data_IF_615852006384
#
_entry.id   IF_615852006384
#
_cell.length_a   1.000
_cell.length_b   1.000
_cell.length_c   1.000
_cell.angle_alpha   90.00
_cell.angle_beta   90.00
_cell.angle_gamma   90.00
#
_symmetry.space_group_name_H-M   'P 1'
#
loop_
_entity.id
_entity.type
_entity.pdbx_description
1 polymer ?
#
# COMPACT_ATOMS: atom_id res chain seq x y z
N UNK A 1 16.69 -3.95 16.77
CA UNK A 1 16.69 -2.88 15.90
C UNK A 1 16.93 -2.93 14.40
N UNK A 2 15.79 -3.11 13.17
CA UNK A 2 15.98 -4.14 12.06
C UNK A 2 15.60 -2.62 11.21
N UNK A 3 16.14 -2.26 10.13
CA UNK A 3 15.79 -1.59 9.36
C UNK A 3 15.38 -1.97 8.25
N UNK A 4 14.68 -1.48 7.37
CA UNK A 4 13.77 -2.30 5.98
C UNK A 4 14.00 -0.83 5.00
N UNK A 5 14.76 -0.81 4.29
CA UNK A 5 14.57 0.02 3.12
C UNK A 5 13.42 -0.40 1.95
N UNK A 6 12.49 0.32 1.20
CA UNK A 6 11.25 -0.23 0.70
C UNK A 6 11.64 0.85 -0.40
N UNK A 7 11.79 0.48 -1.37
CA UNK A 7 11.80 0.87 -2.88
C UNK A 7 10.51 1.03 -3.50
N UNK A 8 9.61 1.61 -4.10
CA UNK A 8 8.48 2.34 -4.17
C UNK A 8 8.47 2.94 -5.29
N UNK A 9 8.43 2.95 -6.61
CA UNK A 9 8.52 3.72 -7.84
C UNK A 9 10.37 3.70 -8.66
N UNK A 10 10.13 3.97 -9.83
CA UNK A 10 11.22 4.68 -10.48
C UNK A 10 12.87 3.58 -10.99
N UNK A 11 12.91 2.19 -10.62
CA UNK A 11 14.17 1.85 -10.75
C UNK A 11 14.34 1.76 -11.95
N UNK A 12 13.28 2.04 -13.07
CA UNK A 12 14.01 1.84 -14.77
C UNK A 12 14.20 3.34 -15.07
N UNK A 13 14.51 4.52 -14.34
CA UNK A 13 15.26 5.71 -14.75
C UNK A 13 16.76 5.34 -14.73
N UNK A 14 17.23 3.82 -14.27
CA UNK A 14 18.28 3.19 -14.42
C UNK A 14 18.63 3.18 -16.17
N UNK A 15 17.51 2.83 -16.99
CA UNK A 15 17.34 2.05 -18.00
C UNK A 15 17.53 3.09 -19.64
N UNK A 16 16.55 4.49 -19.19
CA UNK A 16 16.23 5.18 -20.35
C UNK A 16 17.43 6.71 -20.39
N UNK A 17 18.14 6.73 -19.65
CA UNK A 17 19.02 8.33 -20.14
C UNK A 17 20.00 7.85 -21.09
N UNK A 18 20.42 6.65 -21.32
CA UNK A 18 21.52 6.26 -21.93
C UNK A 18 21.36 4.99 -23.06
N UNK A 19 20.39 4.48 -23.16
CA UNK A 19 20.01 3.01 -24.00
C UNK A 19 21.22 2.40 -24.21
N UNK A 20 21.89 1.46 -22.79
CA UNK A 20 22.62 0.90 -22.87
C UNK A 20 22.71 -0.36 -23.75
N UNK A 21 23.42 -0.60 -24.37
CA UNK A 21 23.64 -1.46 -26.06
C UNK A 21 23.69 -3.12 -25.68
N UNK A 22 23.95 -3.30 -24.06
CA UNK A 22 24.01 -4.67 -23.52
C UNK A 22 23.38 -4.77 -22.52
N UNK A 23 23.25 -6.15 -21.95
CA UNK A 23 22.72 -6.53 -20.45
C UNK A 23 24.23 -5.79 -19.63
N UNK A 24 25.29 -6.53 -19.68
CA UNK A 24 26.21 -5.46 -18.85
C UNK A 24 26.89 -4.50 -18.97
N UNK A 25 25.84 -3.73 -19.85
CA UNK A 25 25.90 -1.96 -19.61
C UNK A 25 25.09 -1.82 -18.56
N UNK A 26 23.89 -2.32 -18.64
CA UNK A 26 22.96 -2.22 -17.54
C UNK A 26 23.03 -2.48 -16.45
N UNK A 27 24.06 -3.06 -16.24
CA UNK A 27 24.42 -3.97 -14.89
C UNK A 27 25.82 -2.95 -14.13
N UNK A 28 26.32 -2.19 -15.41
CA UNK A 28 27.16 -1.21 -14.88
C UNK A 28 26.40 0.05 -14.62
N UNK A 29 25.04 0.97 -15.26
CA UNK A 29 24.67 1.37 -14.80
C UNK A 29 23.79 1.62 -13.25
N UNK A 30 23.50 0.12 -13.60
CA UNK A 30 22.72 -0.06 -12.32
C UNK A 30 23.52 0.32 -11.03
N UNK A 31 24.66 -0.69 -11.28
CA UNK A 31 26.29 -0.46 -10.41
C UNK A 31 26.53 0.66 -9.81
N UNK A 32 26.48 1.77 -11.26
CA UNK A 32 27.14 3.53 -10.76
C UNK A 32 26.14 4.17 -10.02
N UNK A 33 24.79 4.24 -10.65
CA UNK A 33 24.07 4.94 -10.11
C UNK A 33 23.55 4.46 -8.68
N UNK A 34 23.24 3.13 -8.53
CA UNK A 34 22.71 2.61 -6.73
C UNK A 34 24.01 2.42 -6.40
N UNK A 35 25.41 2.00 -6.94
CA UNK A 35 26.49 2.22 -5.93
C UNK A 35 28.25 3.21 -6.24
N UNK A 36 27.76 4.60 -6.44
CA UNK A 36 28.90 5.69 -6.16
C UNK A 36 28.89 5.45 -4.93
N UNK A 37 30.46 6.06 -4.41
CA UNK A 37 31.65 5.91 -3.83
C UNK A 37 30.49 6.02 -2.25
N UNK A 38 29.55 6.34 -1.66
CA UNK A 38 28.57 6.15 -0.58
C UNK A 38 27.70 4.92 -0.30
N UNK A 39 28.22 4.32 -1.56
CA UNK A 39 26.79 3.10 -1.56
C UNK A 39 27.75 1.76 -1.55
N UNK A 40 28.90 1.87 -1.53
CA UNK A 40 30.00 0.52 -1.95
C UNK A 40 29.53 -0.02 -0.74
N UNK A 41 29.46 0.14 0.30
CA UNK A 41 29.98 -0.87 1.45
C UNK A 41 28.24 -0.38 2.91
N UNK A 42 27.18 0.81 2.77
CA UNK A 42 26.58 0.68 4.06
C UNK A 42 25.03 0.89 3.88
N UNK A 43 24.75 0.20 2.48
CA UNK A 43 23.29 -0.22 2.59
C UNK A 43 23.48 -1.73 3.97
N UNK A 44 23.45 -1.49 5.16
CA UNK A 44 24.05 -2.03 6.04
C UNK A 44 22.92 -3.46 6.00
N UNK A 45 23.26 -4.86 5.82
CA UNK A 45 22.88 -6.16 6.77
C UNK A 45 21.53 -6.24 7.05
N UNK A 46 20.55 -5.57 6.42
CA UNK A 46 19.17 -5.42 6.57
C UNK A 46 18.87 -5.89 4.99
N UNK A 47 17.47 -6.46 5.13
CA UNK A 47 16.28 -7.19 3.76
C UNK A 47 16.22 -5.78 3.18
N UNK A 48 16.78 -5.67 2.04
CA UNK A 48 16.69 -4.83 0.95
C UNK A 48 15.01 -5.70 0.02
N UNK A 49 14.11 -4.91 0.52
CA UNK A 49 12.61 -5.17 -0.49
C UNK A 49 12.60 -4.37 -1.67
N UNK A 50 12.77 -4.95 -3.36
CA UNK A 50 12.48 -4.42 -3.94
C UNK A 50 11.05 -4.29 -4.77
N UNK A 51 10.46 -3.05 -4.31
CA UNK A 51 8.66 -3.26 -4.80
C UNK A 51 8.98 -3.14 -6.21
N UNK A 52 8.88 -3.35 -7.70
CA UNK A 52 9.49 -2.86 -9.25
C UNK A 52 7.84 -2.48 -9.53
N UNK A 53 7.46 -1.41 -8.65
CA UNK A 53 6.79 -0.60 -8.89
C UNK A 53 7.32 0.46 -10.61
N UNK A 54 6.38 0.34 -11.46
CA UNK A 54 6.01 1.57 -12.52
C UNK A 54 6.45 0.72 -14.07
N UNK A 55 6.35 -0.11 -14.40
CA UNK A 55 6.62 -0.45 -16.14
C UNK A 55 5.63 -2.20 -15.97
N UNK A 56 4.50 -1.72 -16.42
CA UNK A 56 3.64 -2.40 -16.81
C UNK A 56 3.69 -3.68 -18.13
N UNK A 57 4.77 -4.40 -17.71
CA UNK A 57 4.86 -5.53 -19.05
C UNK A 57 4.81 -4.32 -20.54
N UNK A 58 4.94 -3.37 -20.83
CA UNK A 58 4.86 -2.46 -21.53
C UNK A 58 3.30 -1.74 -21.78
N UNK A 59 2.40 -1.73 -20.70
CA UNK A 59 0.91 -1.31 -20.66
C UNK A 59 0.02 -0.56 -19.53
N UNK A 60 0.76 1.01 -19.47
CA UNK A 60 0.36 1.69 -18.71
C UNK A 60 -0.90 1.61 -18.52
N UNK A 61 -1.84 1.47 -19.02
CA UNK A 61 -3.24 1.68 -18.99
C UNK A 61 -4.33 0.61 -19.16
N UNK A 62 -3.38 -0.76 -19.51
CA UNK A 62 -3.91 -1.98 -19.29
C UNK A 62 -3.83 -2.44 -17.76
N UNK A 63 -4.53 -2.82 -17.33
CA UNK A 63 -4.59 -4.02 -15.93
C UNK A 63 -5.03 -5.25 -15.85
N UNK A 64 -4.28 -6.56 -14.55
CA UNK A 64 -5.54 -7.25 -14.49
C UNK A 64 -5.70 -8.28 -14.72
N UNK A 65 -6.96 -8.59 -15.69
CA UNK A 65 -7.78 -9.21 -16.36
C UNK A 65 -8.03 -8.67 -17.71
N UNK A 66 -7.74 -7.43 -18.00
CA UNK A 66 -7.86 -7.14 -19.10
C UNK A 66 -6.39 -7.23 -20.05
N UNK A 67 -5.13 -7.05 -19.22
CA UNK A 67 -3.81 -7.72 -19.62
C UNK A 67 -3.84 -9.31 -20.08
N UNK A 68 -4.58 -10.38 -19.64
CA UNK A 68 -4.84 -11.28 -20.03
C UNK A 68 -5.86 -11.31 -21.21
N UNK A 69 -6.50 -10.54 -21.35
CA UNK A 69 -7.53 -10.70 -22.79
C UNK A 69 -6.63 -9.90 -23.79
N UNK A 70 -5.86 -9.15 -23.76
CA UNK A 70 -4.84 -8.25 -24.78
C UNK A 70 -3.78 -9.39 -25.52
N UNK A 71 -3.39 -10.07 -24.36
CA UNK A 71 -2.45 -11.73 -24.60
C UNK A 71 -2.52 -12.76 -25.12
N UNK A 72 -4.52 -12.73 -25.14
CA UNK A 72 -5.21 -13.59 -26.23
C UNK A 72 -6.19 -13.54 -26.97
N UNK A 73 -6.65 -12.56 -27.06
CA UNK A 73 -7.57 -12.27 -28.14
C UNK A 73 -6.94 -11.43 -29.33
N UNK A 74 -7.40 -11.53 -30.71
CA UNK A 74 -6.12 -10.54 -31.91
C UNK A 74 -7.50 -10.03 -32.21
N UNK A 75 -6.94 -8.52 -32.88
CA UNK A 75 -7.93 -7.29 -33.32
C UNK A 75 -7.83 -6.41 -32.20
N UNK A 76 -7.19 -6.31 -31.18
CA UNK A 76 -7.29 -5.41 -30.26
C UNK A 76 -6.31 -3.98 -30.29
N UNK A 77 -5.81 -4.05 -31.42
CA UNK A 77 -4.95 -2.98 -31.82
C UNK A 77 -3.17 -3.23 -31.37
N UNK A 78 -3.24 -4.34 -30.96
CA UNK A 78 -1.88 -4.47 -30.76
C UNK A 78 -1.60 -6.24 -31.35
N UNK A 79 -0.37 -6.81 -31.38
CA UNK A 79 -0.51 -8.28 -31.53
C UNK A 79 -0.14 -8.86 -30.48
N UNK A 80 -0.97 -10.12 -30.57
CA UNK A 80 -0.97 -11.09 -29.17
C UNK A 80 0.61 -11.67 -28.93
N UNK A 81 1.47 -11.96 -29.85
CA UNK A 81 2.63 -12.55 -29.97
C UNK A 81 3.77 -11.23 -29.44
N UNK A 82 3.39 -10.41 -29.97
CA UNK A 82 4.60 -9.38 -29.07
C UNK A 82 4.56 -8.93 -28.06
N UNK A 83 2.71 -8.79 -27.56
CA UNK A 83 2.30 -9.08 -26.24
C UNK A 83 3.17 -9.83 -25.33
N UNK A 84 2.61 -10.92 -25.65
CA UNK A 84 2.95 -12.50 -24.70
C UNK A 84 4.88 -11.85 -24.36
N UNK A 85 5.65 -11.70 -25.29
CA UNK A 85 6.87 -11.89 -25.71
C UNK A 85 7.58 -10.40 -24.66
N UNK A 86 6.92 -9.86 -24.71
CA UNK A 86 6.76 -8.64 -23.98
C UNK A 86 6.41 -8.49 -22.58
N UNK A 87 6.06 -9.40 -22.13
CA UNK A 87 5.28 -9.61 -20.66
C UNK A 87 6.77 -10.67 -20.69
N UNK A 88 7.08 -12.21 -20.87
CA UNK A 88 7.88 -12.44 -20.97
C UNK A 88 9.54 -11.63 -20.72
N UNK A 89 9.89 -11.02 -21.17
CA UNK A 89 10.89 -10.36 -21.27
C UNK A 89 11.19 -9.48 -19.41
N UNK A 90 10.04 -8.60 -19.42
CA UNK A 90 9.90 -7.57 -18.51
C UNK A 90 9.81 -8.67 -17.13
N UNK A 91 9.12 -9.91 -17.53
CA UNK A 91 9.08 -10.89 -16.71
C UNK A 91 10.61 -11.14 -15.78
N UNK A 92 10.80 -11.88 -16.68
CA UNK A 92 12.29 -12.60 -16.78
C UNK A 92 13.29 -11.18 -15.95
N UNK A 93 13.36 -10.26 -16.88
CA UNK A 93 14.27 -9.14 -16.53
C UNK A 93 13.66 -8.79 -14.74
N UNK A 94 12.85 -8.71 -14.19
CA UNK A 94 12.18 -8.07 -12.79
C UNK A 94 12.85 -9.31 -11.94
N UNK A 95 12.54 -10.79 -12.43
CA UNK A 95 12.40 -11.76 -11.39
C UNK A 95 13.42 -12.98 -11.53
N UNK A 96 14.34 -12.52 -12.63
CA UNK A 96 15.00 -14.00 -13.12
C UNK A 96 14.64 -15.19 -13.91
N UNK A 97 13.03 -15.41 -13.64
CA UNK A 97 12.83 -16.31 -14.53
C UNK A 97 13.11 -16.64 -15.56
N UNK A 98 13.72 -18.25 -16.22
CA UNK A 98 14.23 -18.64 -17.26
C UNK A 98 12.59 -18.57 -18.56
N UNK A 99 11.69 -19.17 -17.89
CA UNK A 99 10.43 -19.96 -18.22
C UNK A 99 9.33 -19.22 -17.43
N UNK A 100 8.77 -17.98 -18.28
CA UNK A 100 7.83 -17.05 -18.06
C UNK A 100 6.03 -17.69 -18.91
N UNK A 101 5.12 -17.84 -18.04
CA UNK A 101 3.80 -18.01 -18.67
C UNK A 101 3.31 -16.58 -19.13
N UNK A 102 3.43 -16.52 -20.41
CA UNK A 102 2.74 -15.57 -20.96
C UNK A 102 1.63 -15.23 -20.76
N UNK A 103 0.63 -16.18 -20.46
CA UNK A 103 -0.83 -15.79 -20.00
C UNK A 103 -1.28 -15.77 -18.60
N UNK A 104 -0.13 -15.76 -17.84
CA UNK A 104 -0.49 -15.92 -16.63
C UNK A 104 -0.07 -14.47 -15.58
N UNK A 105 -0.89 -13.50 -14.56
CA UNK A 105 0.19 -12.47 -13.99
C UNK A 105 0.61 -13.24 -12.75
N UNK A 106 2.21 -12.89 -12.52
CA UNK A 106 2.75 -13.34 -11.16
C UNK A 106 2.02 -13.47 -9.85
N UNK A 107 2.13 -13.91 -9.38
CA UNK A 107 1.68 -13.67 -7.93
C UNK A 107 3.03 -13.11 -7.19
N UNK A 108 2.83 -11.56 -6.64
CA UNK A 108 3.99 -11.01 -6.26
C UNK A 108 3.85 -10.47 -5.07
N UNK A 109 2.67 -10.44 -4.27
CA UNK A 109 1.95 -9.97 -3.12
C UNK A 109 2.82 -11.57 -1.79
N UNK A 110 3.53 -10.63 -0.89
CA UNK A 110 4.19 -11.26 0.04
C UNK A 110 3.77 -11.36 1.31
N UNK A 111 3.98 -11.69 2.43
CA UNK A 111 4.24 -11.23 3.96
C UNK A 111 5.18 -11.93 4.62
N UNK A 112 6.08 -10.55 5.41
CA UNK A 112 7.25 -11.67 6.50
C UNK A 112 6.86 -11.27 7.67
N UNK A 113 6.28 -11.66 8.90
CA UNK A 113 6.64 -11.78 10.14
C UNK A 113 7.88 -11.58 10.97
N UNK A 114 8.36 -10.81 11.29
CA UNK A 114 9.39 -10.23 12.13
C UNK A 114 10.30 -11.39 12.99
N UNK A 115 11.53 -11.46 13.24
CA UNK A 115 11.78 -12.88 14.33
C UNK A 115 11.25 -12.85 15.17
N UNK A 116 10.70 -11.37 16.00
CA UNK A 116 9.60 -11.40 17.29
C UNK A 116 8.55 -11.90 17.19
N UNK A 117 7.83 -11.86 16.14
CA UNK A 117 6.68 -12.43 15.84
C UNK A 117 5.77 -11.18 15.94
N UNK A 118 5.89 -9.48 16.29
CA UNK A 118 5.17 -8.59 17.00
C UNK A 118 5.18 -7.74 15.82
N UNK A 119 5.44 -7.90 14.78
CA UNK A 119 5.68 -6.92 13.38
C UNK A 119 5.56 -7.56 12.04
N UNK A 120 4.76 -7.50 11.13
CA UNK A 120 4.45 -7.58 9.75
C UNK A 120 4.64 -6.93 8.97
N UNK A 121 5.51 -6.96 7.89
CA UNK A 121 5.46 -6.56 6.47
C UNK A 121 4.68 -7.22 5.95
N UNK A 122 3.79 -6.42 4.80
CA UNK A 122 3.43 -6.95 3.70
C UNK A 122 3.60 -6.63 2.10
N UNK A 123 3.89 -7.18 1.31
CA UNK A 123 3.34 -6.54 0.47
C UNK A 123 2.37 -6.95 -0.74
N UNK A 124 1.59 -6.15 -1.61
CA UNK A 124 0.47 -6.03 -2.39
C UNK A 124 0.94 -6.16 -3.67
N UNK A 125 0.17 -6.02 -4.45
CA UNK A 125 0.18 -5.67 -6.15
C UNK A 125 -1.17 -5.14 -6.87
N UNK A 126 -1.52 -3.75 -6.07
CA UNK A 126 -2.22 -3.55 -6.89
C UNK A 126 -2.26 -2.80 -8.45
N UNK A 127 -0.72 -3.56 -9.19
CA UNK A 127 -0.75 -2.71 -10.22
C UNK A 127 -1.00 -4.27 -11.64
N UNK A 128 -0.86 -5.33 -11.26
CA UNK A 128 -1.07 -6.44 -11.65
C UNK A 128 -2.53 -7.12 -11.85
N UNK A 129 -3.10 -6.66 -11.05
CA UNK A 129 -3.95 -7.71 -10.58
C UNK A 129 -5.90 -6.48 -10.24
N UNK A 130 -5.61 -5.05 -10.44
CA UNK A 130 -6.70 -4.66 -10.59
C UNK A 130 -6.86 -4.02 -11.66
N UNK A 131 -8.24 -4.16 -11.45
CA UNK A 131 -9.04 -3.57 -13.22
C UNK A 131 -8.71 -2.61 -13.81
N UNK A 132 -8.35 -2.27 -15.01
CA UNK A 132 -7.90 -1.16 -16.22
C UNK A 132 -8.44 0.17 -15.70
N UNK A 133 -7.31 1.34 -15.85
CA UNK A 133 -8.46 2.39 -15.69
C UNK A 133 -8.55 3.24 -16.73
N UNK A 134 -8.45 2.75 -17.94
CA UNK A 134 -8.85 3.36 -18.94
C UNK A 134 -10.20 2.74 -19.26
N UNK A 135 -11.59 3.25 -19.26
CA UNK A 135 -12.67 2.41 -19.57
C UNK A 135 -13.16 2.64 -21.10
N UNK A 136 -12.39 3.60 -21.13
CA UNK A 136 -13.02 3.93 -22.86
C UNK A 136 -11.68 3.45 -23.75
N UNK A 137 -10.66 2.72 -23.49
CA UNK A 137 -9.76 2.19 -24.54
C UNK A 137 -10.68 1.39 -25.16
N UNK A 138 -11.36 0.75 -24.50
CA UNK A 138 -12.05 -0.23 -25.26
C UNK A 138 -12.97 -0.02 -26.46
N UNK A 139 -13.95 1.28 -25.86
CA UNK A 139 -14.87 1.72 -27.06
C UNK A 139 -13.59 2.82 -28.29
N UNK A 140 -12.75 3.41 -28.00
CA UNK A 140 -11.91 4.16 -28.42
C UNK A 140 -10.87 3.27 -29.81
N UNK A 141 -10.86 2.19 -29.20
CA UNK A 141 -9.51 1.51 -30.08
C UNK A 141 -9.73 0.14 -30.83
N UNK A 142 -10.92 0.63 -31.30
CA UNK A 142 -11.91 -0.39 -32.29
C UNK A 142 -12.22 -1.63 -31.42
N UNK A 143 -12.44 -1.74 -30.56
CA UNK A 143 -13.46 -3.12 -29.67
C UNK A 143 -14.94 -3.32 -29.77
N UNK A 144 -15.33 -3.10 -30.63
CA UNK A 144 -16.87 -2.98 -30.89
C UNK A 144 -17.87 -3.84 -30.30
N UNK A 145 -16.80 -5.14 -30.03
CA UNK A 145 -17.71 -6.26 -29.26
C UNK A 145 -18.20 -5.55 -27.59
N UNK A 146 -17.34 -4.61 -26.71
CA UNK A 146 -16.97 -4.51 -25.65
C UNK A 146 -16.86 -3.13 -24.88
N UNK A 147 -18.51 -2.95 -25.72
CA UNK A 147 -18.86 -0.90 -25.16
C UNK A 147 -19.07 -0.75 -23.63
N UNK A 148 -18.70 0.34 -23.14
CA UNK A 148 -19.10 0.94 -21.80
C UNK A 148 -18.75 0.10 -21.07
N UNK A 149 -17.57 -1.00 -20.67
CA UNK A 149 -17.71 -1.96 -20.00
C UNK A 149 -17.90 -2.00 -18.58
N UNK A 150 -17.03 -0.50 -17.94
CA UNK A 150 -17.27 -0.77 -16.60
C UNK A 150 -16.85 1.02 -16.17
N UNK A 151 -18.03 1.52 -15.42
CA UNK A 151 -17.39 2.31 -14.36
C UNK A 151 -17.08 2.48 -13.49
N UNK A 152 -16.30 3.21 -12.56
CA UNK A 152 -15.71 3.47 -11.38
C UNK A 152 -15.88 3.07 -10.25
N UNK A 153 -17.45 3.26 -10.24
CA UNK A 153 -18.32 2.98 -9.11
C UNK A 153 -18.65 1.71 -9.02
N UNK A 154 -18.74 0.68 -10.17
CA UNK A 154 -18.91 -0.48 -10.01
C UNK A 154 -18.48 -2.03 -9.68
N UNK A 155 -19.19 -2.59 -8.43
CA UNK A 155 -18.76 -3.34 -7.69
C UNK A 155 -18.10 -4.57 -7.97
N UNK A 156 -17.72 -5.02 -9.34
CA UNK A 156 -16.86 -5.94 -9.77
C UNK A 156 -15.66 -5.60 -10.36
N UNK A 157 -15.77 -4.44 -10.31
CA UNK A 157 -13.37 -3.65 -10.54
C UNK A 157 -13.24 -3.90 -8.81
N UNK A 158 -11.85 -5.02 -9.42
CA UNK A 158 -11.41 -5.23 -7.96
C UNK A 158 -9.87 -4.09 -8.32
N UNK A 159 -9.05 -3.85 -6.84
CA UNK A 159 -7.93 -3.41 -6.54
C UNK A 159 -6.69 -4.57 -6.56
N UNK A 160 -7.68 -5.54 -6.15
CA UNK A 160 -6.31 -6.53 -5.81
C UNK A 160 -6.57 -7.73 -6.99
N UNK A 161 -7.44 -8.16 -7.46
CA UNK A 161 -8.19 -9.36 -8.14
C UNK A 161 -8.52 -10.09 -6.33
N UNK A 162 -9.81 -10.84 -6.66
CA UNK A 162 -10.29 -11.91 -5.61
C UNK A 162 -9.16 -12.71 -4.89
N UNK A 163 -8.34 -13.53 -5.80
CA UNK A 163 -7.40 -14.30 -5.29
C UNK A 163 -6.19 -13.58 -3.94
N UNK A 164 -5.77 -12.25 -4.59
CA UNK A 164 -4.73 -11.37 -3.38
C UNK A 164 -5.68 -10.96 -1.97
N UNK A 165 -6.99 -10.21 -2.69
CA UNK A 165 -8.09 -9.79 -1.85
C UNK A 165 -8.41 -10.85 -0.61
N UNK A 166 -8.82 -12.26 -1.23
CA UNK A 166 -8.44 -13.36 -0.23
C UNK A 166 -7.76 -13.08 1.16
N UNK A 167 -6.74 -13.39 0.16
CA UNK A 167 -5.18 -13.54 0.81
C UNK A 167 -4.75 -12.82 1.63
N UNK A 168 -4.96 -11.44 1.74
CA UNK A 168 -4.78 -10.26 2.49
C UNK A 168 -6.09 -10.06 3.44
N UNK A 169 -7.32 -10.69 3.27
CA UNK A 169 -7.97 -10.91 4.22
C UNK A 169 -7.85 -12.04 5.30
N UNK A 170 -7.06 -13.41 5.08
CA UNK A 170 -6.86 -14.58 5.85
C UNK A 170 -5.37 -13.92 6.77
N UNK A 171 -4.26 -12.80 5.70
CA UNK A 171 -3.80 -12.05 6.85
C UNK A 171 -4.19 -11.14 7.89
N UNK A 172 -4.83 -10.57 7.79
CA UNK A 172 -5.44 -9.23 8.18
C UNK A 172 -6.10 -10.16 9.27
N UNK A 173 -6.50 -10.74 9.07
CA UNK A 173 -7.89 -11.85 10.26
C UNK A 173 -6.88 -13.05 11.25
N UNK A 174 -5.65 -13.21 10.57
CA UNK A 174 -5.13 -14.79 11.18
C UNK A 174 -3.71 -14.18 11.90
N UNK A 175 -3.32 -13.37 11.13
CA UNK A 175 -1.70 -12.85 11.84
C UNK A 175 -1.86 -12.19 13.19
N UNK A 176 -1.31 -12.79 14.16
CA UNK A 176 -0.58 -12.41 15.54
C UNK A 176 0.09 -10.86 15.96
N UNK A 177 0.63 -10.69 14.58
CA UNK A 177 1.41 -9.79 15.16
C UNK A 177 0.71 -8.35 15.54
N UNK A 178 1.40 -7.71 16.22
CA UNK A 178 0.30 -6.08 16.77
C UNK A 178 0.76 -5.21 15.70
N UNK A 179 1.37 -4.91 14.96
CA UNK A 179 1.22 -3.72 13.96
C UNK A 179 1.57 -4.71 12.40
N UNK A 180 1.29 -4.31 11.36
CA UNK A 180 1.05 -4.99 10.24
C UNK A 180 1.15 -3.76 9.84
N UNK A 181 2.55 -3.37 8.35
CA UNK A 181 2.66 -2.62 7.50
C UNK A 181 2.58 -3.10 6.30
N UNK A 182 1.72 -2.58 5.47
CA UNK A 182 1.18 -2.90 3.95
C UNK A 182 2.10 -1.77 3.09
N UNK A 183 2.59 -2.30 1.81
CA UNK A 183 3.23 -1.57 0.80
C UNK A 183 2.56 -2.31 -0.65
N UNK A 184 2.56 -1.12 -1.56
CA UNK A 184 2.34 -1.73 -3.24
C UNK A 184 0.80 -1.81 -3.35
N UNK A 185 -0.23 -0.73 -2.39
CA UNK A 185 -1.29 -0.41 -2.23
C UNK A 185 -1.46 1.13 -3.07
N UNK A 186 -1.04 1.41 -4.25
CA UNK A 186 -1.46 3.07 -4.38
C UNK A 186 -2.74 3.75 -4.48
N UNK A 187 -2.45 4.92 -3.14
CA UNK A 187 -3.89 6.08 -3.64
C UNK A 187 -4.76 5.46 -3.66
N UNK A 188 -5.57 4.23 -2.12
CA UNK A 188 -6.68 4.36 -1.39
C UNK A 188 -7.27 5.31 -1.05
N UNK A 189 -6.55 6.91 -1.15
CA UNK A 189 -7.40 8.41 -1.16
C UNK A 189 -7.08 9.42 -2.25
N UNK A 190 -7.82 9.74 -2.67
CA UNK A 190 -8.14 10.40 -4.18
C UNK A 190 -7.72 11.56 -3.88
N UNK A 191 -6.58 12.36 -3.10
CA UNK A 191 -5.99 13.77 -2.92
C UNK A 191 -5.36 14.40 -4.10
N UNK A 192 -4.90 13.69 -4.88
CA UNK A 192 -3.95 13.94 -6.01
C UNK A 192 -4.56 14.55 -7.03
N UNK A 193 -4.03 15.68 -8.06
CA UNK A 193 -4.45 15.85 -9.20
C UNK A 193 -2.90 15.83 -10.29
N UNK A 194 -3.79 15.57 -11.58
CA UNK A 194 -2.29 16.32 -12.67
C UNK A 194 -1.11 17.06 -12.54
N UNK A 195 -1.02 17.40 -13.34
CA UNK A 195 0.63 18.44 -13.59
C UNK A 195 -0.57 19.83 -13.12
N UNK A 196 0.26 20.57 -13.14
CA UNK A 196 -0.27 22.23 -12.43
C UNK A 196 -1.32 22.52 -13.32
N UNK A 197 -1.42 22.08 -14.90
CA UNK A 197 -2.68 22.42 -15.91
C UNK A 197 -3.89 22.00 -15.37
N UNK A 198 -4.13 20.76 -14.62
CA UNK A 198 -4.72 20.03 -14.00
C UNK A 198 -5.79 20.77 -12.79
N UNK A 199 -4.73 21.56 -11.99
CA UNK A 199 -5.59 22.22 -10.44
C UNK A 199 -6.45 22.97 -10.48
N UNK A 200 -7.58 23.31 -11.61
CA UNK A 200 -8.50 23.72 -11.23
C UNK A 200 -9.50 23.14 -12.22
N UNK A 201 -9.47 21.88 -12.25
CA UNK A 201 -9.86 21.09 -13.03
C UNK A 201 -12.02 20.64 -11.91
N UNK A 202 -12.89 20.86 -12.31
CA UNK A 202 -13.84 20.64 -11.36
C UNK A 202 -14.39 18.96 -10.91
N UNK A 203 -13.44 18.57 -10.61
CA UNK A 203 -14.14 16.86 -10.08
C UNK A 203 -14.26 15.83 -11.46
N UNK A 204 -14.06 16.71 -12.72
CA UNK A 204 -14.58 15.71 -13.92
C UNK A 204 -12.88 15.19 -14.23
N UNK A 205 -12.57 14.11 -14.79
CA UNK A 205 -11.68 13.80 -14.72
C UNK A 205 -11.24 14.16 -15.97
N UNK A 206 -10.25 14.84 -16.95
CA UNK A 206 -10.41 14.94 -18.67
C UNK A 206 -9.44 13.46 -18.53
N UNK A 207 -9.97 12.44 -19.55
CA UNK A 207 -9.59 11.43 -19.91
C UNK A 207 -7.81 10.96 -20.26
N UNK A 208 -7.23 12.02 -19.90
CA UNK A 208 -5.87 11.93 -20.33
C UNK A 208 -5.13 12.18 -19.06
N UNK A 209 -5.72 13.06 -18.20
CA UNK A 209 -5.21 13.23 -16.65
C UNK A 209 -4.71 11.71 -16.21
N UNK A 210 -3.54 11.77 -16.15
CA UNK A 210 -2.86 10.39 -15.69
C UNK A 210 -3.02 10.19 -14.32
N UNK A 211 -3.57 11.48 -13.90
CA UNK A 211 -3.33 11.38 -11.89
C UNK A 211 -4.96 10.79 -11.77
N UNK A 212 -5.54 10.77 -12.34
CA UNK A 212 -6.73 9.68 -12.46
C UNK A 212 -6.61 7.85 -12.59
N UNK A 213 -6.02 7.84 -13.58
CA UNK A 213 -5.25 6.83 -13.85
C UNK A 213 -4.69 5.72 -13.18
N UNK A 214 -3.80 6.59 -12.56
CA UNK A 214 -2.84 5.53 -11.79
C UNK A 214 -3.26 5.08 -10.21
N UNK A 215 -4.47 5.91 -10.36
CA UNK A 215 -4.59 5.28 -8.26
C UNK A 215 -6.18 4.69 -8.14
N UNK A 216 -6.30 4.04 -6.61
CA UNK A 216 -8.18 3.37 -6.44
C UNK A 216 -9.13 4.69 -6.67
N UNK A 217 -9.09 5.83 -7.23
CA UNK A 217 -9.93 6.53 -8.16
C UNK A 217 -11.17 6.07 -8.92
N UNK A 218 -9.89 5.27 -10.04
CA UNK A 218 -10.86 4.35 -10.94
C UNK A 218 -11.59 3.19 -10.49
N UNK A 219 -10.90 2.68 -9.34
CA UNK A 219 -11.65 1.20 -8.46
C UNK A 219 -12.14 1.41 -7.42
N UNK A 220 -13.40 2.80 -6.77
CA UNK A 220 -13.67 3.02 -5.70
C UNK A 220 -14.15 1.66 -5.17
N UNK A 221 -14.77 0.81 -5.60
CA UNK A 221 -15.68 -0.17 -5.31
C UNK A 221 -14.35 -1.04 -4.61
N UNK A 222 -13.57 -1.51 -4.94
CA UNK A 222 -12.30 -2.04 -5.01
C UNK A 222 -11.14 -1.17 -3.93
N UNK A 223 -11.21 0.11 -3.74
CA UNK A 223 -10.42 0.93 -2.26
C UNK A 223 -11.05 0.88 -1.43
N UNK A 224 -12.97 0.84 -1.25
CA UNK A 224 -13.43 0.79 -0.01
C UNK A 224 -13.35 -0.88 0.21
N UNK A 225 -13.38 -1.81 -0.70
CA UNK A 225 -13.21 -3.14 0.50
C UNK A 225 -12.10 -3.01 0.96
N UNK A 226 -10.93 -2.41 0.52
CA UNK A 226 -9.50 -2.41 0.96
C UNK A 226 -9.61 -1.94 2.61
N UNK A 227 -10.03 -0.44 2.38
CA UNK A 227 -10.44 0.15 3.27
C UNK A 227 -11.49 -0.37 4.48
N UNK A 228 -12.60 -1.02 3.90
CA UNK A 228 -13.03 -1.79 5.29
C UNK A 228 -12.55 -2.85 5.98
N UNK A 229 -11.88 -3.86 4.66
CA UNK A 229 -10.83 -4.64 5.69
C UNK A 229 -10.00 -4.29 6.43
N UNK A 230 -8.68 -3.75 6.39
CA UNK A 230 -8.01 -2.80 6.78
C UNK A 230 -8.31 -1.82 8.44
N UNK A 231 -9.82 -1.76 7.95
CA UNK A 231 -10.48 -1.06 8.96
C UNK A 231 -11.01 -2.11 9.96
N UNK A 232 -10.79 -3.52 9.75
CA UNK A 232 -11.38 -4.23 10.71
C UNK A 232 -11.14 -4.57 11.72
N UNK A 233 -9.61 -4.32 11.94
CA UNK A 233 -8.36 -4.53 12.88
C UNK A 233 -7.51 -2.66 13.00
N UNK A 234 -7.17 -2.92 14.48
CA UNK A 234 -5.80 -1.87 15.04
C UNK A 234 -4.61 -2.76 14.65
N UNK A 235 -4.01 -1.50 14.35
CA UNK A 235 -2.76 -1.48 14.36
C UNK A 235 -2.17 -1.54 12.68
N UNK A 236 -2.51 -1.80 11.76
CA UNK A 236 -2.79 -1.39 9.97
C UNK A 236 -2.58 -0.25 9.90
N UNK A 237 -1.27 -0.49 9.09
CA UNK A 237 -0.37 1.76 8.17
C UNK A 237 -0.37 0.59 7.36
N UNK A 238 -0.50 1.19 5.56
CA UNK A 238 -0.24 1.69 4.75
C UNK A 238 0.90 2.39 3.78
N UNK A 239 1.40 2.94 3.38
CA UNK A 239 2.79 3.55 2.83
C UNK A 239 2.43 2.94 0.90
N UNK A 240 2.54 3.88 0.50
CA UNK A 240 2.44 3.70 -1.45
C UNK A 240 3.47 5.21 -1.74
N UNK A 241 4.03 4.73 -2.99
CA UNK A 241 4.83 5.81 -3.57
C UNK A 241 4.37 6.49 -4.68
N UNK A 242 4.56 6.33 -5.87
CA UNK A 242 3.76 7.26 -7.45
C UNK A 242 3.43 8.41 -7.30
N UNK A 243 2.91 8.70 -6.28
CA UNK A 243 2.74 10.83 -6.32
C UNK A 243 3.67 11.47 -6.47
N UNK A 244 5.02 10.99 -6.23
CA UNK A 244 6.18 11.93 -5.83
C UNK A 244 6.45 12.72 -5.14
N UNK A 245 5.45 12.59 -4.18
CA UNK A 245 5.18 13.39 -2.77
C UNK A 245 4.95 12.90 -1.04
N UNK A 246 5.29 13.76 -0.20
CA UNK A 246 5.63 13.38 1.06
C UNK A 246 3.89 13.31 1.65
N UNK A 247 3.35 12.28 2.15
CA UNK A 247 1.99 12.88 2.60
C UNK A 247 1.69 11.92 3.77
N UNK A 248 0.93 12.36 5.14
CA UNK A 248 0.33 11.04 5.80
C UNK A 248 -1.00 11.75 5.87
N UNK A 249 -1.90 10.78 6.04
CA UNK A 249 -3.01 11.31 6.12
C UNK A 249 -3.82 9.66 6.73
N UNK A 250 -5.22 10.02 7.42
CA UNK A 250 -6.19 8.99 7.76
C UNK A 250 -7.53 9.47 7.64
N UNK A 251 -8.16 8.48 6.64
CA UNK A 251 -9.17 7.85 6.75
C UNK A 251 -9.68 7.97 7.93
N UNK A 252 -11.16 8.79 8.26
CA UNK A 252 -11.74 9.24 9.38
C UNK A 252 -12.71 8.09 9.71
N UNK A 253 -13.89 7.55 8.64
CA UNK A 253 -14.56 6.25 8.63
C UNK A 253 -13.71 5.09 9.35
N UNK A 254 -12.72 4.65 8.87
CA UNK A 254 -11.82 3.55 8.85
C UNK A 254 -10.51 3.44 9.62
N UNK A 255 -10.39 4.97 9.75
CA UNK A 255 -9.49 4.90 10.93
C UNK A 255 -7.97 4.42 10.62
N UNK A 256 -8.26 4.53 8.91
CA UNK A 256 -7.09 3.89 8.29
C UNK A 256 -5.92 4.76 7.93
N UNK A 257 -4.83 4.73 8.73
CA UNK A 257 -3.27 5.74 8.03
C UNK A 257 -2.92 5.02 6.83
N UNK A 258 -2.85 6.19 5.65
CA UNK A 258 -2.11 5.96 4.19
C UNK A 258 -0.87 6.96 4.25
N UNK A 259 0.47 6.54 3.93
CA UNK A 259 1.39 7.17 3.85
C UNK A 259 1.72 7.30 2.02
N UNK A 260 2.05 8.59 1.91
CA UNK A 260 2.56 9.07 0.39
C UNK A 260 3.93 9.34 0.34
N UNK A 261 4.92 8.65 -0.23
CA UNK A 261 6.48 9.24 -0.30
C UNK A 261 7.23 9.33 -1.77
N UNK A 262 7.92 10.59 -2.46
CA UNK A 262 8.38 10.43 -2.70
C UNK A 262 9.45 9.76 -3.48
N UNK A 263 10.61 9.51 -4.55
CA UNK A 263 11.40 8.83 -5.15
C UNK A 263 12.57 9.47 -4.90
N UNK A 264 13.58 9.46 -4.53
CA UNK A 264 14.88 9.47 -4.12
C UNK A 264 15.28 10.00 -5.08
N UNK A 265 15.03 11.12 -5.69
CA UNK A 265 16.70 11.94 -6.96
C UNK A 265 15.63 12.49 -7.88
N UNK A 266 13.74 12.53 -7.26
CA UNK A 266 12.73 12.95 -8.74
C UNK A 266 12.86 14.61 -8.36
N UNK A 267 12.15 15.13 -9.31
CA UNK A 267 12.44 16.83 -9.07
C UNK A 267 10.57 16.65 -9.50
N UNK A 268 9.74 17.26 -8.86
CA UNK A 268 8.07 17.20 -8.82
C UNK A 268 7.26 16.06 -8.89
N UNK A 269 6.28 16.58 -8.53
CA UNK A 269 5.53 15.31 -8.03
C UNK A 269 3.98 15.67 -8.77
N UNK A 270 3.10 14.68 -7.77
CA UNK A 270 1.27 15.04 -8.59
C UNK A 270 1.12 16.50 -7.86
N UNK A 271 -0.01 17.26 -8.51
CA UNK A 271 -0.82 18.58 -7.72
C UNK A 271 -2.31 17.82 -6.68
N UNK A 272 -2.00 19.15 -5.49
CA UNK A 272 -3.27 18.39 -4.55
C UNK A 272 -4.59 18.95 -5.64
N UNK A 273 -5.64 18.30 -4.92
CA UNK A 273 -7.08 19.04 -5.69
C UNK A 273 -7.59 20.26 -5.03
N UNK A 274 -8.24 20.83 -5.85
CA UNK A 274 -8.95 21.95 -5.13
C UNK A 274 -9.22 21.83 -4.06
N UNK A 275 -9.67 22.58 -2.48
CA UNK A 275 -10.09 22.30 -1.26
C UNK A 275 -9.47 21.61 -0.70
N UNK A 276 -8.37 20.97 -1.10
CA UNK A 276 -7.01 20.60 -0.18
C UNK A 276 -6.90 21.42 0.96
N UNK A 277 -6.36 20.82 2.26
CA UNK A 277 -6.75 21.26 3.76
C UNK A 277 -6.28 20.18 4.57
N UNK A 278 -5.87 20.56 5.94
CA UNK A 278 -6.19 19.87 7.26
C UNK A 278 -6.93 19.04 7.15
N UNK A 279 -8.09 19.26 7.06
CA UNK A 279 -9.13 18.77 7.24
C UNK A 279 -10.30 18.87 5.85
N UNK A 280 -10.42 17.24 5.03
CA UNK A 280 -11.37 17.68 3.70
C UNK A 280 -11.68 16.15 3.69
N UNK A 281 -12.39 16.28 2.43
CA UNK A 281 -13.04 15.04 1.11
C UNK A 281 -11.92 14.47 0.29
N UNK A 282 -11.93 13.39 0.14
CA UNK A 282 -11.01 13.31 -1.39
C UNK A 282 -12.43 13.27 -2.00
N UNK A 283 -11.89 12.78 -3.29
CA UNK A 283 -12.62 12.89 -4.46
C UNK A 283 -14.40 11.91 -4.21
N UNK A 284 -13.79 10.94 -3.80
CA UNK A 284 -15.06 10.15 -3.41
C UNK A 284 -15.94 10.10 -2.40
N UNK A 285 -15.18 11.91 -2.00
CA UNK A 285 -16.23 12.06 -0.95
C UNK A 285 -15.93 11.74 0.75
N UNK A 286 -15.27 10.98 0.94
CA UNK A 286 -14.25 10.07 2.61
C UNK A 286 -14.03 11.36 3.25
N UNK A 287 -14.00 11.54 4.23
CA UNK A 287 -13.84 12.47 5.59
C UNK A 287 -11.66 12.02 5.69
N UNK A 288 -11.22 13.00 5.34
CA UNK A 288 -9.95 12.65 6.00
C UNK A 288 -9.62 13.83 6.65
N UNK A 289 -8.11 13.36 7.27
CA UNK A 289 -7.23 14.17 8.42
C UNK A 289 -6.15 14.11 7.64
N UNK A 290 -5.40 14.86 7.28
CA UNK A 290 -4.12 14.97 6.40
C UNK A 290 -3.20 15.77 7.32
N UNK A 291 -2.00 14.84 7.88
CA UNK A 291 -1.13 15.38 9.26
C UNK A 291 -0.01 15.74 8.53
N UNK A 292 0.80 15.77 7.42
CA UNK A 292 1.98 16.12 6.46
C UNK A 292 1.85 16.27 5.27
N UNK A 293 2.34 17.48 4.69
CA UNK A 293 2.02 17.21 3.23
C UNK A 293 3.89 18.16 2.94
N UNK A 294 4.42 17.24 2.43
CA UNK A 294 6.15 17.64 1.52
C UNK A 294 5.37 17.74 0.29
N UNK A 295 5.42 18.66 -0.78
CA UNK A 295 5.23 18.89 -1.99
C UNK A 295 6.14 19.97 -2.74
N UNK A 296 6.30 19.87 -3.62
CA UNK A 296 7.33 21.21 -4.41
C UNK A 296 6.85 22.55 -4.53
N UNK A 297 5.78 22.69 -4.46
CA UNK A 297 4.94 24.19 -3.98
C UNK A 297 4.33 24.33 -2.23
N UNK A 298 4.01 22.74 -1.93
CA UNK A 298 3.64 23.21 -0.41
C UNK A 298 4.13 22.57 0.65
N UNK A 299 4.94 23.10 1.93
CA UNK A 299 5.12 22.63 2.79
C UNK A 299 4.69 22.34 4.48
N UNK A 300 3.11 22.27 4.08
CA UNK A 300 2.22 21.87 5.09
C UNK A 300 0.92 21.88 4.29
N UNK A 301 0.28 20.78 5.06
CA UNK A 301 -1.29 20.65 4.43
C UNK A 301 -2.07 21.79 4.65
N UNK A 302 -1.46 22.92 5.12
CA UNK A 302 -2.46 24.41 4.79
C UNK A 302 -1.75 24.72 3.79
N UNK A 303 -1.45 24.39 2.67
CA UNK A 303 -0.83 24.75 1.54
C UNK A 303 0.72 26.01 1.50
N UNK A 304 0.63 26.39 3.20
CA UNK A 304 1.70 27.24 2.86
C UNK A 304 3.23 27.28 1.75
N UNK A 305 3.47 27.88 1.17
CA UNK A 305 4.24 28.03 0.04
C UNK A 305 5.83 27.38 0.98
N UNK A 306 6.39 26.81 -0.45
CA UNK A 306 7.59 26.30 0.12
C UNK A 306 8.77 27.69 0.13
N UNK A 307 9.57 27.94 1.05
CA UNK A 307 10.59 28.99 1.18
C UNK A 307 11.64 28.09 -0.29
N UNK A 308 12.33 29.50 -0.58
CA UNK A 308 13.26 29.97 -1.49
C UNK A 308 14.69 29.33 -1.01
N UNK A 309 15.00 27.91 -1.90
CA UNK A 309 16.14 27.20 -1.40
C UNK A 309 15.88 25.83 -0.83
N UNK A 310 14.49 25.39 0.18
CA UNK A 310 14.61 24.33 0.81
C UNK A 310 14.22 23.27 -0.31
N UNK A 311 14.97 22.16 0.10
CA UNK A 311 14.81 21.05 -1.00
C UNK A 311 13.54 20.29 -1.10
N UNK A 312 13.14 20.07 -2.20
CA UNK A 312 11.41 19.82 -2.65
C UNK A 312 11.88 17.93 -3.12
N UNK A 313 12.97 17.93 -3.24
CA UNK A 313 13.78 16.40 -4.13
C UNK A 313 14.32 15.81 -2.57
N UNK A 314 14.78 14.44 -2.77
CA UNK A 314 15.20 13.16 -1.91
C UNK A 314 14.52 12.77 -0.57
N UNK A 315 13.24 13.22 -0.35
CA UNK A 315 12.48 12.94 0.65
C UNK A 315 12.35 11.67 0.96
N UNK A 316 12.08 10.75 2.07
CA UNK A 316 11.65 9.91 2.33
C UNK A 316 10.33 10.00 3.48
N UNK A 317 10.06 8.69 4.06
CA UNK A 317 8.93 8.44 5.25
C UNK A 317 9.76 7.85 6.38
N UNK A 318 9.95 8.77 6.92
CA UNK A 318 10.75 7.62 8.39
C UNK A 318 9.71 7.45 9.32
N UNK A 319 9.59 5.93 9.15
CA UNK A 319 8.73 5.16 10.00
C UNK A 319 9.35 4.35 11.50
N UNK A 320 8.48 4.61 12.36
CA UNK A 320 8.97 4.21 13.56
C UNK A 320 7.91 3.50 14.16
N UNK A 321 7.96 1.76 14.41
CA UNK A 321 6.94 1.09 15.14
C UNK A 321 7.88 0.28 15.92
N UNK A 322 7.21 0.63 17.41
CA UNK A 322 7.20 0.39 18.78
C UNK A 322 6.39 -1.31 19.30
N UNK A 323 6.43 -2.16 18.99
CA UNK A 323 5.35 -3.06 19.32
C UNK A 323 5.65 -3.97 20.78
N UNK A 324 6.64 -3.26 21.23
CA UNK A 324 7.12 -3.99 23.00
C UNK A 324 5.67 -3.15 24.25
N UNK A 325 5.19 -2.44 23.98
CA UNK A 325 4.19 -1.91 25.02
C UNK A 325 3.10 -2.64 24.82
N UNK A 326 2.24 -2.74 25.29
CA UNK A 326 1.04 -2.85 25.39
C UNK A 326 -0.01 -2.36 24.14
N UNK A 327 -0.03 -1.52 24.12
CA UNK A 327 -0.52 -0.40 23.24
C UNK A 327 0.83 -0.30 22.08
N UNK A 328 1.03 -1.21 21.21
CA UNK A 328 2.08 -0.54 20.26
C UNK A 328 2.11 0.82 19.46
N UNK A 329 3.54 1.63 20.04
CA UNK A 329 3.32 2.87 19.29
C UNK A 329 3.79 2.88 17.82
N UNK A 330 3.13 3.76 17.04
CA UNK A 330 3.10 4.37 15.49
C UNK A 330 3.55 6.09 15.32
N UNK A 331 4.85 5.99 14.80
CA UNK A 331 5.76 7.42 14.53
C UNK A 331 5.83 7.32 13.14
N UNK A 332 5.34 8.25 12.63
CA UNK A 332 5.37 8.78 11.33
C UNK A 332 5.89 10.08 10.86
N UNK A 333 6.85 9.95 9.67
CA UNK A 333 7.49 11.61 9.68
C UNK A 333 8.19 11.71 8.33
N UNK A 334 7.81 12.95 7.20
CA UNK A 334 8.23 12.98 6.21
C UNK A 334 9.78 13.79 6.29
N UNK A 335 10.62 13.29 5.97
CA UNK A 335 12.04 14.06 5.99
C UNK A 335 12.98 13.92 4.87
N UNK A 336 13.75 14.81 4.63
CA UNK A 336 14.92 14.84 3.85
C UNK A 336 16.04 14.25 3.98
N UNK A 337 16.75 13.91 3.01
CA UNK A 337 18.46 13.20 3.51
C UNK A 337 19.12 13.93 3.46
N UNK A 338 19.36 15.32 3.54
CA UNK A 338 19.81 16.60 4.16
C UNK A 338 19.79 16.91 5.24
N UNK A 339 18.51 16.63 6.24
CA UNK A 339 17.81 16.74 7.61
C UNK A 339 18.71 15.78 8.65
N UNK A 340 19.19 16.51 9.58
CA UNK A 340 19.77 15.77 10.57
C UNK A 340 18.30 14.46 11.02
N UNK A 341 18.97 13.68 11.90
CA UNK A 341 17.63 13.15 12.45
C UNK A 341 16.95 13.47 14.16
N UNK A 342 17.98 14.80 14.43
CA UNK A 342 17.34 15.70 15.70
C UNK A 342 16.48 16.92 15.11
N UNK A 343 16.73 16.86 13.48
CA UNK A 343 15.82 18.51 13.08
C UNK A 343 14.51 17.96 13.10
N UNK A 344 13.18 18.91 13.07
CA UNK A 344 12.18 18.67 12.79
C UNK A 344 11.74 17.87 11.20
N UNK A 345 10.71 17.10 11.51
CA UNK A 345 10.21 16.66 10.19
C UNK A 345 9.61 17.94 9.40
N UNK A 346 9.72 17.38 8.18
CA UNK A 346 9.48 18.44 7.12
C UNK A 346 7.68 18.15 6.50
N UNK A 347 7.00 18.81 6.11
CA UNK A 347 5.39 18.86 5.46
C UNK A 347 5.16 19.18 6.66
N UNK A 348 5.16 19.81 7.40
CA UNK A 348 4.25 21.24 8.40
C UNK A 348 3.88 20.03 9.69
N UNK A 349 3.96 18.98 10.03
CA UNK A 349 4.16 18.07 11.39
C UNK A 349 4.59 16.48 11.00
N UNK A 350 4.10 15.53 11.81
CA UNK A 350 4.20 14.91 12.14
C UNK A 350 3.38 13.40 12.82
N UNK A 351 3.12 12.45 12.85
CA UNK A 351 1.87 11.42 13.27
C UNK A 351 2.61 11.07 14.26
N UNK A 352 2.16 10.79 16.07
CA UNK A 352 2.39 10.19 16.45
C UNK A 352 1.23 9.57 17.04
N UNK A 353 0.97 7.75 17.07
CA UNK A 353 -0.25 7.50 17.70
C UNK A 353 0.07 5.95 18.25
N UNK A 354 -0.67 5.14 18.66
CA UNK A 354 -1.01 3.99 18.99
C UNK A 354 -1.57 3.17 18.58
N UNK A 355 -1.51 2.16 18.32
CA UNK A 355 -2.25 1.19 17.64
C UNK A 355 -3.58 1.29 17.73
N UNK A 356 -4.30 1.26 19.03
CA UNK A 356 -5.90 1.11 19.63
C UNK A 356 -6.38 2.43 19.04
N UNK A 357 -5.65 3.76 18.15
CA UNK A 357 -5.85 4.47 17.68
C UNK A 357 -6.40 4.67 16.29
N UNK A 358 -6.19 3.75 15.45
CA UNK A 358 -6.50 2.95 14.30
C UNK A 358 -7.31 2.00 14.13
N UNK A 359 -8.19 1.60 13.30
CA UNK A 359 -9.36 0.54 12.52
C UNK A 359 -10.77 1.22 12.97
N UNK A 360 -11.51 0.93 12.95
CA UNK A 360 -13.06 1.26 13.01
C UNK A 360 -12.97 1.09 14.75
N UNK A 361 -13.91 2.11 15.00
CA UNK A 361 -14.43 1.90 16.78
C UNK A 361 -15.06 0.46 16.73
N UNK A 362 -14.32 -0.05 17.56
CA UNK A 362 -15.64 -1.37 17.99
C UNK A 362 -16.65 -1.28 18.75
N UNK A 363 -17.83 -2.48 17.79
CA UNK A 363 -19.20 -2.63 18.41
C UNK A 363 -19.01 -3.43 20.14
N UNK A 364 -18.03 -4.43 19.84
CA UNK A 364 -17.98 -5.05 21.16
C UNK A 364 -16.34 -5.03 21.30
N UNK A 365 -16.28 -5.73 23.17
CA UNK A 365 -15.11 -6.13 23.05
C UNK A 365 -15.15 -7.67 23.73
N UNK A 366 -14.18 -8.23 23.64
CA UNK A 366 -13.52 -9.83 24.73
C UNK A 366 -12.93 -9.17 25.66
N UNK A 367 -13.02 -9.43 26.80
CA UNK A 367 -12.38 -9.16 28.53
C UNK A 367 -11.33 -9.74 28.51
N UNK A 368 -10.34 -9.23 28.76
CA UNK A 368 -8.73 -9.82 29.03
C UNK A 368 -9.03 -11.30 29.86
N UNK A 369 -8.10 -12.63 29.06
CA UNK A 369 -7.90 -13.96 29.32
C UNK A 369 -6.94 -14.11 29.82
N UNK A 370 -5.95 -15.20 30.23
CA UNK A 370 -5.22 -16.01 30.19
C UNK A 370 -5.33 -17.41 29.17
N UNK A 371 -4.06 -17.54 28.90
CA UNK A 371 -3.87 -18.72 28.00
C UNK A 371 -2.49 -18.96 28.16
N UNK A 372 -1.81 -20.25 26.66
CA UNK A 372 -0.45 -20.70 26.46
C UNK A 372 0.36 -19.29 26.48
N UNK A 373 1.51 -19.07 27.05
CA UNK A 373 2.54 -17.84 26.89
C UNK A 373 2.99 -17.70 26.17
N UNK A 374 3.71 -16.91 25.32
CA UNK A 374 4.18 -16.14 24.27
C UNK A 374 3.67 -16.92 22.82
N UNK A 375 2.31 -17.40 22.86
CA UNK A 375 1.53 -18.04 22.00
C UNK A 375 0.83 -16.78 20.97
N UNK A 376 0.60 -17.24 19.92
CA UNK A 376 -0.40 -16.85 18.90
C UNK A 376 -1.75 -17.16 19.22
N UNK A 377 -2.51 -16.09 19.52
CA UNK A 377 -3.92 -16.64 19.95
C UNK A 377 -4.57 -15.86 18.72
N UNK A 378 -5.28 -16.88 18.25
CA UNK A 378 -6.66 -16.79 16.36
C UNK A 378 -8.07 -16.70 17.74
N UNK A 379 -8.68 -15.80 16.76
CA UNK A 379 -10.11 -15.63 17.29
C UNK A 379 -10.64 -15.98 16.04
N UNK A 380 -12.16 -17.02 16.34
CA UNK A 380 -13.21 -17.39 15.65
C UNK A 380 -14.78 -17.14 15.87
N UNK A 381 -15.32 -17.52 14.72
CA UNK A 381 -16.72 -17.26 15.15
C UNK A 381 -16.53 -18.61 15.99
N UNK A 382 -18.21 -19.57 15.91
CA UNK A 382 -18.98 -21.09 15.93
C UNK A 382 -18.49 -21.89 14.97
N UNK A 383 -18.56 -20.98 13.48
CA UNK A 383 -18.48 -21.49 12.77
C UNK A 383 -17.14 -21.87 11.89
N UNK A 384 -15.92 -21.37 12.23
CA UNK A 384 -15.19 -21.33 12.49
C UNK A 384 -14.36 -20.20 11.14
N UNK A 385 -15.02 -18.93 10.93
CA UNK A 385 -14.65 -17.56 9.90
C UNK A 385 -13.86 -17.57 11.34
N UNK A 386 -12.62 -16.48 10.63
CA UNK A 386 -11.50 -15.83 11.82
C UNK A 386 -11.79 -14.63 11.59
N UNK A 387 -11.51 -13.81 13.03
CA UNK A 387 -12.07 -12.49 12.88
C UNK A 387 -10.76 -11.84 13.30
N UNK A 388 -9.58 -11.74 14.13
CA UNK A 388 -8.78 -11.60 14.42
C UNK A 388 -7.51 -12.06 15.24
N UNK A 389 -6.16 -12.01 15.01
CA UNK A 389 -5.19 -12.68 16.18
C UNK A 389 -4.41 -11.45 16.76
N UNK A 390 -4.12 -11.82 17.48
CA UNK A 390 -2.67 -11.54 18.88
C UNK A 390 -2.05 -12.34 19.10
N UNK A 391 -1.26 -11.91 19.66
CA UNK A 391 -0.35 -12.81 20.99
C UNK A 391 -0.43 -12.65 22.91
N UNK A 392 -0.35 -13.61 23.08
CA UNK A 392 0.05 -13.57 24.68
C UNK A 392 1.49 -13.31 24.56
N UNK A 393 0.88 -12.69 26.15
CA UNK A 393 2.37 -12.07 26.61
C UNK A 393 3.22 -12.96 27.86
N UNK A 394 4.36 -12.98 28.44
CA UNK A 394 5.15 -14.03 28.72
C UNK A 394 4.27 -14.82 29.74
N UNK A 395 3.47 -14.40 30.39
CA UNK A 395 3.06 -15.32 31.60
C UNK A 395 1.33 -15.68 30.99
N UNK A 396 1.12 -15.58 29.49
CA UNK A 396 -0.35 -16.21 28.54
C UNK A 396 -0.88 -15.10 28.56
N UNK A 397 -1.43 -13.75 28.92
CA UNK A 397 -1.66 -12.87 29.43
C UNK A 397 -2.48 -12.38 28.05
N UNK A 398 -3.66 -12.11 27.90
CA UNK A 398 -4.08 -11.39 26.47
C UNK A 398 -5.18 -10.20 26.91
N UNK A 399 -4.52 -9.07 26.71
CA UNK A 399 -5.61 -7.62 27.15
C UNK A 399 -7.24 -7.65 26.17
N UNK A 400 -8.06 -6.48 26.95
CA UNK A 400 -9.09 -6.17 26.03
C UNK A 400 -8.66 -6.42 24.56
N UNK A 401 -9.54 -7.05 23.74
CA UNK A 401 -9.58 -6.76 22.24
C UNK A 401 -10.82 -6.79 21.94
N UNK A 402 -10.76 -5.15 21.09
CA UNK A 402 -12.16 -4.69 20.28
C UNK A 402 -12.15 -5.18 18.84
N UNK A 403 -13.73 -5.41 18.61
CA UNK A 403 -14.18 -6.13 17.59
C UNK A 403 -15.25 -5.02 17.10
N UNK A 404 -14.87 -4.90 15.88
CA UNK A 404 -15.28 -3.74 15.00
C UNK A 404 -16.71 -4.33 14.38
N UNK A 405 -16.94 -5.36 13.39
CA UNK A 405 -17.74 -5.78 13.18
C UNK A 405 -18.36 -7.01 14.09
N UNK A 406 -18.62 -7.33 15.05
CA UNK A 406 -18.83 -7.94 15.79
C UNK A 406 -19.95 -7.45 16.65
N UNK A 407 -21.39 -7.91 16.93
CA UNK A 407 -22.05 -7.08 18.30
C UNK A 407 -22.24 -8.06 19.26
N UNK A 408 -22.34 -7.36 20.48
CA UNK A 408 -21.87 -7.63 21.71
C UNK A 408 -22.99 -9.17 22.21
N UNK A 409 -22.72 -9.91 23.09
CA UNK A 409 -23.12 -11.45 23.11
C UNK A 409 -22.87 -12.19 22.68
N UNK A 410 -22.30 -11.73 20.91
CA UNK A 410 -21.85 -13.38 19.95
C UNK A 410 -20.48 -14.24 20.93
N UNK A 411 -20.31 -15.66 20.60
CA UNK A 411 -19.73 -16.36 21.21
C UNK A 411 -18.64 -16.37 19.87
N UNK A 412 -16.97 -16.07 20.53
CA UNK A 412 -16.00 -16.33 20.15
C UNK A 412 -15.20 -17.26 20.49
N UNK A 413 -14.52 -18.50 19.90
CA UNK A 413 -13.23 -18.95 20.01
C UNK A 413 -11.69 -18.45 20.10
N UNK A 414 -11.23 -18.58 21.27
CA UNK A 414 -9.74 -17.92 20.66
C UNK A 414 -9.27 -19.34 21.22
N UNK A 415 -8.16 -19.79 20.01
CA UNK A 415 -6.95 -21.02 19.91
C UNK A 415 -5.77 -20.18 20.30
N UNK A 416 -5.13 -20.54 21.01
CA UNK A 416 -4.07 -20.49 21.02
C UNK A 416 -2.74 -21.16 20.94
N UNK A 417 -1.38 -20.71 20.01
CA UNK A 417 -0.82 -22.20 19.47
C UNK A 417 0.73 -21.70 19.87
N UNK A 418 1.67 -21.96 21.01
CA UNK A 418 3.14 -21.87 21.09
C UNK A 418 4.11 -22.59 20.59
N UNK A 419 3.49 -23.13 19.23
CA UNK A 419 5.07 -23.41 18.65
C UNK A 419 4.61 -25.37 18.80
N UNK A 420 4.35 -25.35 19.87
CA UNK A 420 4.51 -26.69 20.44
C UNK A 420 2.50 -27.57 20.79
N UNK A 421 2.21 -26.68 21.90
CA UNK A 421 0.68 -26.93 22.46
C UNK A 421 -0.36 -26.03 21.88
N UNK A 422 -1.44 -26.52 21.40
CA UNK A 422 -2.74 -25.85 21.61
C UNK A 422 -3.35 -25.74 22.42
N UNK A 423 -3.59 -24.65 23.00
CA UNK A 423 -5.02 -24.38 24.07
C UNK A 423 -6.07 -23.78 23.06
N UNK A 424 -7.56 -24.14 23.76
CA UNK A 424 -8.88 -23.21 23.72
C UNK A 424 -9.51 -22.82 24.42
N UNK A 425 -10.03 -21.65 24.20
CA UNK A 425 -11.12 -20.70 25.28
C UNK A 425 -12.07 -20.32 24.76
N UNK A 426 -13.42 -20.67 24.97
CA UNK A 426 -15.05 -19.61 24.31
C UNK A 426 -14.76 -18.37 25.26
N UNK A 427 -15.35 -17.63 24.57
CA UNK A 427 -15.02 -15.68 25.26
C UNK A 427 -16.63 -15.59 24.66
N UNK A 428 -17.33 -14.35 25.12
CA UNK A 428 -19.22 -14.27 25.05
C UNK A 428 -17.94 -12.13 24.71
N UNK A 429 -18.24 -11.77 23.96
CA UNK A 429 -18.05 -10.39 23.07
C UNK A 429 -18.83 -9.54 24.10
N UNK A 430 -18.89 -8.35 24.89
CA UNK A 430 -19.54 -7.81 26.12
C UNK A 430 -19.60 -6.26 25.11
N UNK A 431 -20.48 -5.64 25.45
CA UNK A 431 -20.68 -4.14 25.39
C UNK A 431 -19.71 -3.49 25.76
N UNK A 432 -18.89 -2.77 25.15
CA UNK A 432 -17.91 -1.38 25.15
C UNK A 432 -18.08 -1.04 26.81
#
# INVERSE_FOLDING_TARGET
NFQIMVWEDDVWYMELVLYPPSTDDAYKVVKNSICGPTSRWQCMRHWNIINPGDHDYGMDDVKGPEQIVIRKIKGLGQDTEYMKRNFQIVHHLITGAEEVDPLENPKKWRAWKMPNRDFTLAILDSRLWRSSQNVDIWDDSGWDAFKSLYDRTDPTRSLLGEEQFSWLNDLITTDSSKLICLTGINGMHTIWTGGTASANHPQRFEQRDRVTADYAGWVKAGADRVLELLGSRDGVVTVYGDVHNGCIMKNREHNVIECSFGPIGRSGGRAVIPGFGPRMKDVDGRDLEIHALYHKTHASPELEPQKSGDPFYWNFLEMEFDPRGEDPAIGLRVRNLIDSPSEKPRGGSSLETFASSTGRIARSRLEAFRTLPNADVRFSTQEGQAIRATRSGKKGEVGSIGLADMDPGAIVIATAWDGSRVGSTVLTSKRL
#
